data_IF_651421927408
#
_entry.id   IF_651421927408
#
_cell.length_a   1.000
_cell.length_b   1.000
_cell.length_c   1.000
_cell.angle_alpha   90.00
_cell.angle_beta   90.00
_cell.angle_gamma   90.00
#
_symmetry.space_group_name_H-M   'P 1'
#
loop_
_entity.id
_entity.type
_entity.pdbx_description
1 polymer ?
#
# COMPACT_ATOMS: atom_id res chain seq x y z
N UNK A 1 5.52 -32.07 23.19
CA UNK A 1 5.52 -32.37 22.00
C UNK A 1 6.42 -30.79 21.30
N UNK A 2 7.54 -31.43 20.51
CA UNK A 2 7.97 -30.31 19.48
C UNK A 2 7.25 -30.15 18.34
N UNK A 3 6.33 -29.14 18.15
CA UNK A 3 5.97 -28.87 17.04
C UNK A 3 7.49 -28.02 15.87
N UNK A 4 7.58 -28.97 14.69
CA UNK A 4 8.34 -28.58 14.11
C UNK A 4 7.93 -28.21 12.41
N UNK A 5 7.92 -26.97 12.68
CA UNK A 5 7.83 -26.17 11.48
C UNK A 5 8.49 -26.56 10.21
N UNK A 6 7.68 -26.83 9.28
CA UNK A 6 7.85 -27.72 7.90
C UNK A 6 8.71 -26.79 6.79
N UNK A 7 7.63 -25.84 6.62
CA UNK A 7 8.09 -24.82 5.36
C UNK A 7 7.99 -23.28 5.82
N UNK A 8 9.08 -22.65 5.11
CA UNK A 8 8.56 -21.01 5.13
C UNK A 8 7.62 -20.97 4.53
N UNK A 9 7.23 -19.91 5.02
CA UNK A 9 5.61 -19.37 4.15
C UNK A 9 5.87 -18.67 3.11
N UNK A 10 4.69 -19.29 2.04
CA UNK A 10 4.54 -18.78 0.68
C UNK A 10 5.06 -17.30 0.68
N UNK A 11 5.44 -16.51 -0.35
CA UNK A 11 5.40 -15.05 -0.84
C UNK A 11 3.93 -14.56 -0.63
N UNK A 12 3.63 -14.00 0.12
CA UNK A 12 2.33 -12.92 -0.03
C UNK A 12 2.10 -12.34 -1.39
N UNK A 13 0.98 -12.45 -1.07
CA UNK A 13 -0.06 -11.24 -2.10
C UNK A 13 0.89 -10.28 -2.74
N UNK A 14 0.90 -9.32 -3.79
CA UNK A 14 1.16 -7.73 -3.88
C UNK A 14 0.30 -6.87 -3.19
N UNK A 15 1.34 -6.24 -2.43
CA UNK A 15 0.78 -5.20 -1.26
C UNK A 15 -0.15 -4.01 -1.70
N UNK A 16 -0.92 -3.64 -1.13
CA UNK A 16 -2.22 -2.58 -2.23
C UNK A 16 -1.81 -1.37 -1.32
N UNK A 17 -2.42 -0.56 -2.03
CA UNK A 17 -2.93 1.10 -0.97
C UNK A 17 -3.81 1.60 -0.54
N UNK A 18 -3.89 1.37 0.96
CA UNK A 18 -4.76 1.76 1.57
C UNK A 18 -5.68 3.24 1.54
N UNK A 19 -4.44 4.23 1.58
CA UNK A 19 -4.53 5.65 1.69
C UNK A 19 -3.30 6.03 1.20
N UNK A 20 -3.38 7.83 0.76
CA UNK A 20 -1.91 8.27 0.35
C UNK A 20 -1.98 9.85 0.37
N UNK A 21 -1.33 10.76 0.79
CA UNK A 21 -0.60 12.14 0.75
C UNK A 21 0.14 12.07 -0.03
N UNK A 22 0.23 13.33 -0.41
CA UNK A 22 1.70 13.87 -1.10
C UNK A 22 3.08 13.59 -0.17
N UNK A 23 2.86 13.01 0.87
CA UNK A 23 4.34 12.69 1.85
C UNK A 23 4.33 11.25 2.30
N UNK A 24 2.82 10.85 2.50
CA UNK A 24 2.86 9.21 2.64
C UNK A 24 1.99 8.35 2.14
N UNK A 25 2.49 7.10 2.09
CA UNK A 25 1.45 5.90 1.57
C UNK A 25 1.36 5.11 2.89
N UNK A 26 0.07 4.65 3.02
CA UNK A 26 -0.52 3.33 3.97
C UNK A 26 -0.79 2.18 3.25
N UNK A 27 0.19 1.16 3.08
CA UNK A 27 0.62 0.18 2.45
C UNK A 27 -0.19 -1.28 3.20
N UNK A 28 -1.09 -1.73 2.86
CA UNK A 28 -1.67 -2.55 3.37
C UNK A 28 -1.38 -4.39 2.54
N UNK A 29 -0.97 -5.13 3.46
CA UNK A 29 -0.78 -6.57 2.93
C UNK A 29 -1.52 -7.96 3.43
N UNK A 30 -1.61 -8.80 3.09
CA UNK A 30 -2.22 -9.87 3.38
C UNK A 30 -1.83 -11.40 3.51
N UNK A 31 -1.60 -11.76 4.75
CA UNK A 31 -0.69 -13.33 5.24
C UNK A 31 -0.83 -14.01 4.17
N UNK A 32 0.39 -14.94 3.42
CA UNK A 32 0.14 -16.19 2.51
C UNK A 32 -0.54 -17.01 3.25
N UNK A 33 -1.53 -17.42 1.94
CA UNK A 33 -2.12 -18.87 2.08
C UNK A 33 -1.87 -20.17 2.27
N UNK A 34 -0.16 -20.22 2.68
CA UNK A 34 0.34 -21.02 3.31
C UNK A 34 1.80 -20.60 3.89
N UNK A 35 1.70 -21.25 5.12
CA UNK A 35 2.53 -20.70 6.08
C UNK A 35 3.46 -21.85 6.86
N UNK A 36 2.94 -22.68 6.80
CA UNK A 36 3.55 -23.96 7.43
C UNK A 36 3.86 -23.97 8.90
N UNK A 37 3.85 -22.86 9.77
CA UNK A 37 3.78 -22.32 10.94
C UNK A 37 3.44 -20.89 11.32
N UNK A 38 3.08 -20.37 12.43
CA UNK A 38 2.66 -19.01 12.56
C UNK A 38 3.57 -18.09 12.22
N UNK A 39 3.55 -16.85 11.25
CA UNK A 39 4.30 -15.84 10.88
C UNK A 39 4.74 -15.21 12.54
N UNK A 40 5.89 -14.74 12.46
CA UNK A 40 6.50 -13.78 13.21
C UNK A 40 6.92 -12.58 12.76
N UNK A 41 7.29 -12.47 11.83
CA UNK A 41 7.25 -10.94 10.76
C UNK A 41 6.59 -10.92 9.84
N UNK A 42 6.61 -9.46 9.05
CA UNK A 42 6.24 -9.29 7.71
C UNK A 42 7.52 -7.96 7.72
N UNK A 43 8.37 -7.81 6.48
CA UNK A 43 9.26 -7.15 5.94
C UNK A 43 8.85 -6.15 4.68
N UNK A 44 8.31 -5.22 5.02
CA UNK A 44 7.70 -4.13 3.94
C UNK A 44 9.34 -3.71 3.50
N UNK A 45 9.48 -3.80 1.94
CA UNK A 45 10.65 -2.87 1.31
C UNK A 45 10.08 -1.63 0.64
N UNK A 46 10.60 -0.74 0.40
CA UNK A 46 10.52 0.57 -0.87
C UNK A 46 11.61 0.50 -1.41
N UNK A 47 11.05 1.19 -2.26
CA UNK A 47 12.04 1.74 -3.70
C UNK A 47 11.43 3.12 -4.40
N UNK A 48 12.59 3.66 -4.54
CA UNK A 48 11.95 4.67 -6.04
C UNK A 48 11.52 3.79 -7.01
N UNK A 49 11.04 4.52 -8.29
CA UNK A 49 10.85 3.94 -9.35
C UNK A 49 11.96 3.20 -9.97
N UNK A 50 13.12 3.74 -9.67
CA UNK A 50 14.52 3.14 -10.43
C UNK A 50 15.68 3.04 -9.73
N UNK A 51 15.25 3.06 -8.23
CA UNK A 51 15.80 2.92 -6.99
C UNK A 51 16.11 1.65 -6.48
N UNK A 52 16.81 1.09 -5.39
CA UNK A 52 16.98 0.15 -4.78
C UNK A 52 15.47 -0.28 -3.90
N UNK A 53 15.31 -1.41 -3.46
CA UNK A 53 14.52 -1.62 -2.64
C UNK A 53 15.87 -1.58 -1.44
N UNK A 54 14.72 -1.02 -0.13
CA UNK A 54 15.11 -0.92 1.14
C UNK A 54 14.47 -1.48 2.26
N UNK A 55 14.64 -1.89 3.42
CA UNK A 55 13.62 -2.38 4.55
C UNK A 55 13.07 -0.37 4.87
N UNK A 56 11.23 -0.74 5.30
CA UNK A 56 11.28 0.65 5.80
C UNK A 56 10.46 -0.16 7.45
N UNK A 57 9.50 -1.59 7.61
CA UNK A 57 8.99 -1.93 8.00
C UNK A 57 9.67 -3.30 8.31
N UNK A 58 10.01 -3.78 10.01
CA UNK A 58 9.71 -5.27 10.21
C UNK A 58 9.20 -5.25 11.47
N UNK A 59 7.60 -6.08 11.57
CA UNK A 59 7.06 -6.24 12.54
C UNK A 59 5.96 -7.30 12.07
N UNK A 60 5.22 -7.27 13.10
CA UNK A 60 4.06 -8.73 13.13
C UNK A 60 2.82 -8.08 12.88
N UNK A 61 2.55 -7.51 11.40
CA UNK A 61 1.43 -5.96 11.29
C UNK A 61 0.77 -6.46 9.84
N UNK A 62 0.14 -5.87 9.46
CA UNK A 62 -0.35 -5.95 7.97
C UNK A 62 -0.61 -4.52 7.16
N UNK A 63 -0.11 -4.20 7.58
CA UNK A 63 -0.48 -2.65 7.53
C UNK A 63 0.56 -1.22 8.04
N UNK A 64 1.09 -0.12 7.16
CA UNK A 64 2.39 0.30 7.65
C UNK A 64 1.99 1.83 6.74
N UNK A 65 1.71 3.06 7.61
CA UNK A 65 2.48 4.18 6.99
C UNK A 65 3.19 4.60 6.96
N UNK A 66 3.83 4.65 5.74
CA UNK A 66 5.28 5.08 5.08
C UNK A 66 5.38 6.28 4.81
N UNK A 67 6.10 7.21 6.03
CA UNK A 67 5.93 8.77 6.14
C UNK A 67 7.08 9.41 5.06
N UNK A 68 7.38 10.65 5.22
CA UNK A 68 8.31 11.59 5.03
C UNK A 68 8.99 10.74 2.99
N UNK A 69 8.06 10.72 2.31
CA UNK A 69 7.99 10.80 1.10
C UNK A 69 8.05 11.99 0.35
N UNK A 70 8.55 11.86 -0.98
CA UNK A 70 8.95 13.20 -2.28
C UNK A 70 7.46 13.02 -2.71
N UNK A 71 6.97 14.26 -2.73
CA UNK A 71 5.83 14.87 -3.69
C UNK A 71 6.33 14.53 -4.82
N UNK A 72 4.85 13.54 -5.64
CA UNK A 72 4.97 13.16 -7.02
C UNK A 72 5.98 12.17 -7.35
N UNK A 73 6.64 11.73 -5.80
CA UNK A 73 7.44 10.40 -6.86
C UNK A 73 6.56 9.28 -6.92
N UNK A 74 6.90 7.88 -7.49
CA UNK A 74 6.44 6.87 -7.66
C UNK A 74 7.39 5.76 -6.86
N UNK A 75 6.75 5.11 -5.95
CA UNK A 75 7.19 4.80 -4.84
C UNK A 75 7.31 2.76 -5.28
N UNK A 76 8.10 2.11 -5.22
CA UNK A 76 7.47 0.83 -5.70
C UNK A 76 7.88 0.15 -4.12
N UNK A 77 6.68 -0.67 -4.08
CA UNK A 77 6.26 -1.54 -2.76
C UNK A 77 6.63 -3.14 -2.62
N UNK A 78 6.59 -4.04 -1.73
CA UNK A 78 6.67 -5.77 -2.12
C UNK A 78 7.07 -6.19 -0.26
N UNK A 79 6.92 -7.07 0.00
CA UNK A 79 6.54 -7.75 1.27
C UNK A 79 6.81 -8.64 1.35
N UNK A 80 7.52 -9.41 2.15
CA UNK A 80 7.95 -10.62 3.11
C UNK A 80 7.24 -11.20 3.97
N UNK A 81 7.47 -12.86 4.43
CA UNK A 81 7.12 -13.20 5.49
C UNK A 81 8.13 -13.83 5.91
N UNK A 82 7.99 -14.07 7.01
CA UNK A 82 8.55 -14.71 8.23
C UNK A 82 8.41 -15.74 8.77
N UNK A 83 8.55 -17.05 9.19
CA UNK A 83 8.40 -17.74 10.42
C UNK A 83 9.56 -18.66 10.83
N UNK A 84 9.64 -18.93 12.01
CA UNK A 84 10.75 -19.52 12.20
C UNK A 84 11.57 -20.73 11.52
N UNK A 85 10.85 -21.58 10.55
CA UNK A 85 11.93 -21.71 9.07
C UNK A 85 12.92 -20.79 8.38
N UNK A 86 12.25 -19.58 8.26
CA UNK A 86 12.73 -18.33 7.32
C UNK A 86 11.78 -17.69 6.94
N UNK A 87 12.62 -16.84 6.18
CA UNK A 87 12.17 -15.54 5.11
C UNK A 87 11.09 -16.27 3.85
N UNK A 88 10.32 -16.08 3.25
CA UNK A 88 9.42 -16.04 2.09
C UNK A 88 10.15 -15.45 1.06
N UNK A 89 10.21 -15.83 -0.11
CA UNK A 89 10.27 -15.05 -1.58
C UNK A 89 9.38 -13.49 -1.78
N UNK A 90 9.80 -12.71 -1.85
CA UNK A 90 8.80 -11.65 -2.45
C UNK A 90 7.55 -11.62 -3.19
N UNK A 91 7.02 -11.09 -2.54
CA UNK A 91 5.78 -10.48 -3.34
C UNK A 91 5.71 -9.50 -4.72
N UNK A 92 4.74 -9.94 -5.27
CA UNK A 92 5.09 -9.12 -6.69
C UNK A 92 4.74 -7.57 -6.15
N UNK A 93 5.71 -6.66 -6.79
CA UNK A 93 5.63 -5.34 -6.72
C UNK A 93 4.15 -4.46 -7.09
N UNK A 94 3.90 -4.00 -6.30
CA UNK A 94 3.15 -2.52 -6.87
C UNK A 94 3.44 -1.17 -7.10
N UNK A 95 3.49 -0.39 -7.94
CA UNK A 95 3.75 1.29 -8.23
C UNK A 95 3.11 2.07 -7.27
N UNK A 96 2.68 2.66 -6.63
CA UNK A 96 2.10 3.92 -5.76
C UNK A 96 2.87 5.36 -6.05
N UNK A 97 2.21 6.40 -6.63
CA UNK A 97 2.49 7.77 -6.70
C UNK A 97 2.49 8.11 -4.94
N UNK A 98 3.44 9.07 -4.54
CA UNK A 98 3.45 9.90 -3.59
C UNK A 98 1.84 11.08 -3.71
N UNK A 99 0.83 10.87 -3.95
CA UNK A 99 -0.22 11.86 -4.28
C UNK A 99 -1.41 11.57 -3.37
N UNK A 100 -2.07 12.40 -2.83
CA UNK A 100 -3.35 12.93 -2.22
C UNK A 100 -4.05 11.79 -3.33
N UNK A 101 -4.77 11.33 -2.53
CA UNK A 101 -5.92 10.31 -3.31
C UNK A 101 -6.95 11.57 -3.74
N UNK A 102 -7.40 11.81 -4.88
CA UNK A 102 -8.25 13.07 -5.17
C UNK A 102 -9.79 12.18 -4.16
N UNK A 103 -10.17 13.27 -2.49
CA UNK A 103 -11.14 12.77 -2.06
C UNK A 103 -12.13 12.35 -3.31
N UNK A 104 -12.82 11.30 -2.80
CA UNK A 104 -14.02 11.15 -3.43
C UNK A 104 -15.11 11.72 -3.38
N UNK A 105 -14.91 13.52 -4.00
CA UNK A 105 -16.42 14.17 -4.03
C UNK A 105 -16.89 14.54 -2.88
N UNK A 106 -15.96 15.64 -1.81
CA UNK A 106 -16.24 15.70 -0.57
C UNK A 106 -17.39 16.54 -0.84
N UNK A 107 -18.97 16.17 -0.85
CA UNK A 107 -19.67 16.91 -1.02
C UNK A 107 -20.47 17.91 -2.09
N UNK A 108 -20.99 16.92 -3.26
CA UNK A 108 -22.07 17.59 -3.83
C UNK A 108 -23.26 17.73 -3.13
N UNK A 109 -23.41 19.09 -2.31
CA UNK A 109 -24.58 19.26 -2.00
C UNK A 109 -25.64 19.14 -2.83
N UNK A 110 -26.58 18.20 -2.42
CA UNK A 110 -27.76 17.87 -3.76
C UNK A 110 -29.07 18.78 -3.73
N UNK A 111 -28.56 20.37 -4.23
CA UNK A 111 -29.67 20.96 -4.66
C UNK A 111 -30.05 20.26 -5.89
N UNK A 112 -31.58 19.71 -5.40
CA UNK A 112 -32.62 19.16 -6.05
C UNK A 112 -32.68 20.51 -7.82
N UNK A 113 -32.21 19.96 -8.42
CA UNK A 113 -32.92 20.87 -10.10
C UNK A 113 -32.78 19.37 -11.01
N UNK A 114 -34.19 20.17 -11.11
CA UNK A 114 -35.26 19.10 -12.17
C UNK A 114 -34.88 19.29 -13.92
N UNK A 115 -35.09 18.03 -14.01
CA UNK A 115 -34.72 17.92 -15.83
C UNK A 115 -34.30 19.15 -16.82
N UNK A 116 -33.95 19.60 -16.77
CA UNK A 116 -32.90 20.07 -18.79
C UNK A 116 -31.84 20.74 -18.44
N UNK A 117 -30.88 20.06 -19.68
CA UNK A 117 -29.36 20.00 -19.93
C UNK A 117 -28.07 20.67 -18.38
N UNK A 118 -27.71 19.86 -18.88
CA UNK A 118 -26.24 19.49 -18.11
C UNK A 118 -25.47 20.77 -18.64
N UNK A 119 -25.00 21.52 -18.58
CA UNK A 119 -23.86 22.33 -18.87
C UNK A 119 -23.02 22.66 -17.61
N UNK A 120 -21.95 21.65 -17.91
CA UNK A 120 -20.26 21.13 -17.24
C UNK A 120 -19.76 23.25 -17.05
N UNK A 121 -19.65 23.51 -15.78
CA UNK A 121 -19.46 24.16 -15.61
C UNK A 121 -17.98 24.03 -14.61
N UNK A 122 -16.51 23.53 -15.29
CA UNK A 122 -15.56 23.32 -14.62
C UNK A 122 -15.43 24.52 -13.92
N UNK A 123 -15.41 24.26 -12.42
CA UNK A 123 -14.47 25.50 -12.10
C UNK A 123 -13.31 24.43 -11.39
N UNK A 124 -11.64 25.42 -11.86
CA UNK A 124 -10.18 24.52 -11.56
C UNK A 124 -10.26 24.07 -9.82
N UNK A 125 -9.62 23.13 -10.26
CA UNK A 125 -8.96 22.39 -8.92
C UNK A 125 -8.46 23.67 -7.73
N UNK A 126 -8.11 23.59 -6.51
CA UNK A 126 -7.38 24.86 -5.80
C UNK A 126 -5.98 24.06 -5.56
N UNK A 127 -5.27 23.40 -6.53
CA UNK A 127 -4.09 23.66 -5.85
C UNK A 127 -3.28 22.99 -7.33
N UNK A 128 -2.32 24.47 -7.75
CA UNK A 128 -1.57 24.49 -8.90
C UNK A 128 -0.06 24.62 -8.54
N UNK A 129 0.41 24.04 -7.20
CA UNK A 129 1.87 23.71 -7.17
C UNK A 129 2.03 23.18 -6.29
#
# INVERSE_FOLDING_TARGET
TTFTCAIAPDAPAAPTRDASTSTSITVDWVAPATNGCAITTYTLYRATEFGTFASVSTANVLTFADTGLTTGVYYRYKVTATNCVGESADSPTVLIPAAGIPSAATALAMTTLTRSTATAQWTAPADTG
#
